data_IF_791441041563
#
_entry.id   IF_791441041563
#
_cell.length_a   1.000
_cell.length_b   1.000
_cell.length_c   1.000
_cell.angle_alpha   90.00
_cell.angle_beta   90.00
_cell.angle_gamma   90.00
#
_symmetry.space_group_name_H-M   'P 1'
#
loop_
_entity.id
_entity.type
_entity.pdbx_description
1 polymer ?
#
# COMPACT_ATOMS: atom_id res chain seq x y z
N UNK A 1 -14.14 18.09 -16.23
CA UNK A 1 -15.01 16.34 -16.47
C UNK A 1 -13.85 15.49 -16.06
N UNK A 2 -14.00 15.56 -14.23
CA UNK A 2 -13.13 13.86 -13.97
C UNK A 2 -11.63 14.29 -14.25
N UNK A 3 -10.87 14.74 -13.44
CA UNK A 3 -9.40 14.29 -12.72
C UNK A 3 -9.34 13.55 -11.77
N UNK A 4 -9.00 12.68 -12.78
CA UNK A 4 -8.35 11.09 -11.96
C UNK A 4 -7.80 11.11 -11.37
N UNK A 5 -7.38 11.81 -9.89
CA UNK A 5 -6.00 11.85 -8.90
C UNK A 5 -6.66 10.52 -8.39
N UNK A 6 -5.52 9.33 -8.66
CA UNK A 6 -5.16 8.22 -8.44
C UNK A 6 -4.26 8.58 -7.44
N UNK A 7 -4.41 8.71 -6.42
CA UNK A 7 -3.66 9.00 -5.31
C UNK A 7 -3.19 7.71 -4.83
N UNK A 8 -1.98 7.69 -4.73
CA UNK A 8 -1.47 6.47 -4.35
C UNK A 8 -0.47 6.58 -3.24
N UNK A 9 -0.62 5.95 -1.78
CA UNK A 9 -0.14 5.86 -0.97
C UNK A 9 1.00 5.03 -0.74
N UNK A 10 2.22 4.82 -0.41
CA UNK A 10 3.43 4.04 -0.81
C UNK A 10 4.13 3.67 0.36
N UNK A 11 4.22 3.19 0.84
CA UNK A 11 5.30 2.22 1.89
C UNK A 11 6.33 1.57 1.61
N UNK A 12 7.58 1.80 1.71
CA UNK A 12 8.84 1.02 1.13
C UNK A 12 9.19 0.21 2.60
N UNK A 13 9.57 -0.88 2.80
CA UNK A 13 10.47 -1.75 3.68
C UNK A 13 11.15 -2.71 3.45
N UNK A 14 12.51 -3.04 3.82
CA UNK A 14 12.98 -3.76 3.16
C UNK A 14 13.55 -5.43 4.33
N UNK A 15 12.49 -5.69 5.26
CA UNK A 15 12.46 -6.43 6.45
C UNK A 15 11.26 -7.53 5.84
N UNK A 16 11.66 -8.94 5.72
CA UNK A 16 10.44 -9.70 5.82
C UNK A 16 9.13 -9.73 6.43
N UNK A 17 9.85 -9.76 8.20
CA UNK A 17 9.02 -9.54 9.18
C UNK A 17 7.74 -8.77 9.62
N UNK A 18 7.39 -7.48 8.78
CA UNK A 18 6.87 -6.59 9.03
C UNK A 18 5.94 -6.63 7.92
N UNK A 19 5.75 -7.58 6.94
CA UNK A 19 5.10 -7.53 5.67
C UNK A 19 3.19 -6.73 6.09
N UNK A 20 2.82 -7.97 7.81
CA UNK A 20 1.35 -8.29 7.89
C UNK A 20 0.92 -6.59 8.16
N UNK A 21 1.64 -5.72 9.08
CA UNK A 21 2.03 -4.64 9.79
C UNK A 21 1.60 -3.40 8.74
N UNK A 22 2.26 -3.57 7.70
CA UNK A 22 2.35 -2.64 6.72
C UNK A 22 0.97 -2.37 6.03
N UNK A 23 0.38 -3.56 5.83
CA UNK A 23 -1.13 -3.35 5.15
C UNK A 23 -2.32 -3.03 5.87
N UNK A 24 -2.06 -3.18 7.43
CA UNK A 24 -2.87 -2.34 7.98
C UNK A 24 -2.56 -0.85 8.94
N UNK A 25 -1.43 -0.63 8.46
CA UNK A 25 -0.77 0.91 8.61
C UNK A 25 -1.59 1.57 7.42
N UNK A 26 -1.57 1.08 6.50
CA UNK A 26 -1.70 1.76 4.94
C UNK A 26 -3.17 1.89 5.49
N UNK A 27 -4.28 0.63 5.43
CA UNK A 27 -5.27 0.68 5.99
C UNK A 27 -5.97 2.04 6.63
N UNK A 28 -5.03 2.42 7.51
CA UNK A 28 -5.28 3.53 8.57
C UNK A 28 -5.37 4.50 7.81
N UNK A 29 -4.00 4.85 7.13
CA UNK A 29 -3.45 6.19 6.23
C UNK A 29 -4.93 5.95 4.74
N UNK A 30 -4.97 5.20 4.49
CA UNK A 30 -6.30 5.84 3.31
C UNK A 30 -7.53 5.78 4.32
N UNK A 31 -7.93 4.96 5.53
CA UNK A 31 -8.76 5.42 5.91
C UNK A 31 -9.19 7.17 6.63
N UNK A 32 -8.21 7.31 6.77
CA UNK A 32 -7.73 8.57 7.29
C UNK A 32 -7.66 10.05 6.45
N UNK A 33 -7.19 9.64 4.77
CA UNK A 33 -7.16 10.94 3.57
C UNK A 33 -8.22 10.32 2.86
N UNK A 34 -9.35 9.37 3.30
CA UNK A 34 -10.20 9.56 2.24
C UNK A 34 -10.20 8.28 0.77
N UNK A 35 -8.38 7.84 0.94
CA UNK A 35 -8.41 7.50 -0.90
C UNK A 35 -8.79 6.26 -0.58
N UNK A 36 -8.88 5.47 -1.65
CA UNK A 36 -9.54 4.53 -2.03
C UNK A 36 -8.52 3.19 -2.06
N UNK A 37 -7.29 3.10 -2.87
CA UNK A 37 -6.41 2.73 -2.78
C UNK A 37 -5.02 3.08 -2.17
N UNK A 38 -4.08 1.80 -1.84
CA UNK A 38 -2.98 2.01 -1.62
C UNK A 38 -1.98 1.17 -2.12
N UNK A 39 -0.36 1.06 -2.22
CA UNK A 39 0.06 0.44 -3.14
C UNK A 39 1.65 -0.08 -1.71
N UNK A 40 1.38 -1.11 -1.40
CA UNK A 40 2.42 -1.49 -0.09
C UNK A 40 3.69 -1.91 -1.66
N UNK A 41 5.09 -1.60 -1.29
CA UNK A 41 6.16 -2.49 -1.51
C UNK A 41 7.29 -2.85 -0.82
N UNK A 42 7.24 -4.28 -0.55
CA UNK A 42 8.78 -4.82 0.04
C UNK A 42 9.55 -5.55 -1.01
N UNK A 43 10.52 -4.26 -0.90
CA UNK A 43 12.04 -4.62 -1.26
C UNK A 43 12.67 -5.51 -0.62
N UNK A 44 12.43 -6.39 0.78
CA UNK A 44 13.10 -7.72 1.44
C UNK A 44 12.98 -8.32 1.05
N UNK A 45 11.98 -9.11 -0.52
CA UNK A 45 12.05 -10.07 -1.17
C UNK A 45 13.35 -10.41 -2.58
N UNK A 46 12.94 -11.50 -2.54
CA UNK A 46 14.55 -11.87 -3.65
C UNK A 46 13.90 -11.11 -4.96
N UNK A 47 12.72 -11.15 -5.71
CA UNK A 47 11.89 -10.31 -6.79
C UNK A 47 10.83 -9.52 -6.52
N UNK A 48 11.17 -8.25 -6.70
CA UNK A 48 10.26 -6.91 -6.75
C UNK A 48 8.75 -7.34 -7.01
N UNK A 49 8.61 -7.59 -8.53
CA UNK A 49 7.03 -8.13 -8.73
C UNK A 49 6.40 -9.08 -7.18
N UNK A 50 6.90 -10.42 -6.61
CA UNK A 50 6.86 -10.79 -5.45
C UNK A 50 6.67 -9.74 -4.37
N UNK A 51 7.08 -8.64 -3.81
CA UNK A 51 6.88 -7.94 -2.72
C UNK A 51 5.50 -6.30 -3.09
N UNK A 52 4.86 -6.54 -3.98
CA UNK A 52 4.05 -5.82 -4.40
C UNK A 52 3.14 -6.03 -4.18
N UNK A 53 1.70 -5.60 -2.82
CA UNK A 53 0.69 -5.67 -2.62
C UNK A 53 -0.02 -4.45 -2.41
N UNK A 54 -1.33 -4.84 -2.96
CA UNK A 54 -2.15 -3.63 -3.66
C UNK A 54 -3.38 -4.06 -2.26
N UNK A 55 -3.63 -2.32 -1.43
CA UNK A 55 -4.66 -2.57 -0.51
C UNK A 55 -5.71 -1.72 -0.74
N UNK A 56 -6.96 -2.13 -0.47
CA UNK A 56 -8.14 -1.22 -1.02
C UNK A 56 -8.94 -1.03 0.12
N UNK A 57 -9.77 -0.16 0.48
CA UNK A 57 -10.91 1.04 1.29
C UNK A 57 -11.95 1.08 0.86
N UNK A 58 -12.77 -0.51 1.19
CA UNK A 58 -14.09 -0.42 0.54
C UNK A 58 -14.48 0.04 -0.68
N UNK A 59 -13.85 -0.65 -1.62
CA UNK A 59 -14.75 -1.23 -2.73
C UNK A 59 -15.76 -2.06 -3.09
#
# INVERSE_FOLDING_TARGET
MTQRRNQKVQYCSCLPIRASIYETQILTYLRLTGLKLGLVINFGERLVKDGIHRVVNGL
#
